data_IF_775982979879
#
_entry.id   IF_775982979879
#
_cell.length_a   1.000
_cell.length_b   1.000
_cell.length_c   1.000
_cell.angle_alpha   90.00
_cell.angle_beta   90.00
_cell.angle_gamma   90.00
#
_symmetry.space_group_name_H-M   'P 1'
#
loop_
_entity.id
_entity.type
_entity.pdbx_description
1 polymer ?
#
# COMPACT_ATOMS: atom_id res chain seq x y z
N UNK A 1 7.85 -20.58 9.51
CA UNK A 1 6.67 -20.29 8.46
C UNK A 1 6.84 -18.55 7.88
N UNK A 2 6.69 -18.57 6.33
CA UNK A 2 6.59 -17.16 5.87
C UNK A 2 5.11 -16.83 6.39
N UNK A 3 5.02 -15.88 6.77
CA UNK A 3 3.61 -15.07 6.81
C UNK A 3 3.40 -13.76 5.97
N UNK A 4 2.25 -13.73 5.19
CA UNK A 4 1.73 -12.99 4.13
C UNK A 4 0.23 -12.24 4.42
N UNK A 5 0.59 -11.13 4.95
CA UNK A 5 -0.55 -10.35 5.34
C UNK A 5 -0.68 -9.32 4.89
N UNK A 6 -2.02 -8.54 4.73
CA UNK A 6 -2.29 -7.35 4.69
C UNK A 6 -2.62 -6.59 5.73
N UNK A 7 -1.29 -5.20 5.99
CA UNK A 7 -1.41 -4.45 7.22
C UNK A 7 -1.66 -3.00 6.51
N UNK A 8 -2.74 -2.76 7.82
CA UNK A 8 -2.83 -0.98 7.07
C UNK A 8 -1.98 -0.06 8.11
N UNK A 9 -1.08 0.41 6.99
CA UNK A 9 -0.15 1.32 7.47
C UNK A 9 -0.46 2.56 7.65
N UNK A 10 -1.84 3.05 7.09
CA UNK A 10 -1.62 4.48 7.53
C UNK A 10 -3.74 4.77 7.16
N UNK A 11 -3.84 6.01 7.44
CA UNK A 11 -5.46 6.09 6.94
C UNK A 11 -5.31 7.62 6.67
N UNK A 12 -6.23 8.20 5.34
CA UNK A 12 -6.22 9.37 5.04
C UNK A 12 -7.56 9.76 4.88
N UNK A 13 -7.65 11.11 4.74
CA UNK A 13 -9.07 11.17 4.09
C UNK A 13 -9.32 11.68 3.15
N UNK A 14 -10.27 10.76 2.08
CA UNK A 14 -9.93 10.61 0.76
C UNK A 14 -10.79 12.21 -0.01
N UNK A 15 -10.12 12.67 -0.89
CA UNK A 15 -10.53 13.84 -1.18
C UNK A 15 -11.52 13.99 -2.72
N UNK A 16 -11.19 12.49 -2.97
CA UNK A 16 -12.08 12.50 -4.25
C UNK A 16 -13.70 11.92 -3.62
N UNK A 17 -13.84 10.88 -2.61
CA UNK A 17 -14.69 10.47 -2.08
C UNK A 17 -15.27 11.24 -0.57
N UNK A 18 -14.67 11.65 -0.15
CA UNK A 18 -14.70 12.08 0.84
C UNK A 18 -15.17 11.47 2.08
N UNK A 19 -14.12 10.12 2.28
CA UNK A 19 -14.47 9.07 2.88
C UNK A 19 -12.87 8.56 3.70
N UNK A 20 -12.65 8.14 4.82
CA UNK A 20 -11.55 7.78 4.89
C UNK A 20 -10.92 6.56 4.22
N UNK A 21 -9.83 6.51 3.72
CA UNK A 21 -9.10 5.45 3.27
C UNK A 21 -7.90 4.97 3.46
N UNK A 22 -8.29 3.69 3.92
CA UNK A 22 -7.20 2.85 4.46
C UNK A 22 -5.71 2.74 3.67
N UNK A 23 -4.74 3.00 3.86
CA UNK A 23 -3.30 2.61 3.05
C UNK A 23 -2.56 1.00 3.34
N UNK A 24 -2.66 0.31 2.30
CA UNK A 24 -2.43 -0.78 3.18
C UNK A 24 -1.07 -1.47 2.32
N UNK A 25 -0.39 -2.08 2.80
CA UNK A 25 1.20 -3.05 2.46
C UNK A 25 0.77 -4.66 2.67
N UNK A 26 1.04 -5.24 1.28
CA UNK A 26 0.75 -6.78 1.66
C UNK A 26 2.55 -6.45 1.96
N UNK A 27 2.69 -7.55 3.26
CA UNK A 27 3.80 -7.72 4.19
C UNK A 27 4.26 -9.02 4.33
N UNK A 28 5.30 -9.68 3.85
CA UNK A 28 5.71 -11.00 4.03
C UNK A 28 7.00 -10.91 5.17
N UNK A 29 6.53 -11.41 6.28
CA UNK A 29 7.13 -11.82 7.26
C UNK A 29 8.25 -12.95 7.16
N UNK A 30 9.78 -13.05 7.30
CA UNK A 30 10.70 -13.96 7.30
C UNK A 30 10.46 -14.47 8.37
N UNK A 31 10.51 -16.15 8.48
CA UNK A 31 10.49 -16.94 9.69
C UNK A 31 11.77 -16.95 10.64
N UNK A 32 13.00 -16.47 10.36
CA UNK A 32 14.07 -15.94 10.87
C UNK A 32 14.60 -15.18 10.20
N UNK A 33 14.26 -13.38 10.58
CA UNK A 33 15.10 -12.54 10.51
C UNK A 33 16.48 -12.60 10.85
N UNK A 34 17.83 -12.45 10.04
CA UNK A 34 18.93 -12.47 10.32
C UNK A 34 19.00 -10.56 10.99
N UNK A 35 19.41 -10.61 12.70
CA UNK A 35 19.55 -9.58 13.53
C UNK A 35 19.69 -8.12 12.80
N UNK A 36 20.61 -8.06 11.63
CA UNK A 36 21.13 -6.74 11.09
C UNK A 36 19.97 -6.41 10.11
N UNK A 37 19.16 -7.72 9.46
CA UNK A 37 18.25 -7.03 8.23
C UNK A 37 17.48 -5.67 9.47
N UNK A 38 17.21 -4.82 9.01
CA UNK A 38 16.80 -3.48 9.86
C UNK A 38 14.94 -3.57 10.09
N UNK A 39 14.22 -4.42 9.11
CA UNK A 39 13.08 -4.78 8.98
C UNK A 39 12.82 -5.96 8.88
N UNK A 40 11.40 -6.43 9.37
CA UNK A 40 11.53 -8.27 9.35
C UNK A 40 10.50 -8.79 8.44
N UNK A 41 10.18 -7.75 7.72
CA UNK A 41 9.32 -8.17 6.72
C UNK A 41 9.70 -7.26 5.28
N UNK A 42 9.35 -7.77 4.35
CA UNK A 42 9.30 -7.69 3.16
C UNK A 42 8.23 -6.99 2.21
N UNK A 43 7.98 -5.51 2.05
CA UNK A 43 7.05 -5.35 1.55
C UNK A 43 6.43 -5.71 -0.23
N UNK A 44 5.82 -6.19 -0.48
CA UNK A 44 5.50 -6.64 -1.65
C UNK A 44 4.46 -6.60 -2.62
N UNK A 45 3.41 -5.42 -2.07
CA UNK A 45 2.64 -4.37 -2.67
C UNK A 45 1.83 -3.91 -1.62
N UNK A 46 1.13 -2.54 -2.53
CA UNK A 46 0.52 -1.45 -1.92
C UNK A 46 -0.69 -1.68 -2.42
N UNK A 47 -1.78 -0.52 -1.36
CA UNK A 47 -3.19 -0.65 -2.05
C UNK A 47 -3.88 0.26 -1.71
N UNK A 48 -4.81 1.59 -1.95
CA UNK A 48 -5.55 1.70 -0.96
C UNK A 48 -6.80 0.81 -0.93
N UNK A 49 -7.68 0.98 0.07
CA UNK A 49 -9.07 -0.06 0.07
C UNK A 49 -10.34 0.86 -0.68
N UNK A 50 -10.03 2.39 -1.20
CA UNK A 50 -11.18 2.88 -1.99
C UNK A 50 -10.40 2.32 -3.47
N UNK A 51 -9.23 1.91 -3.75
CA UNK A 51 -8.49 1.50 -5.06
C UNK A 51 -9.91 1.01 -6.63
N UNK A 52 -10.84 0.52 -5.69
CA UNK A 52 -11.59 -0.35 -6.96
C UNK A 52 -12.83 1.02 -7.03
N UNK A 53 -13.41 2.02 -6.16
CA UNK A 53 -13.81 2.64 -6.66
C UNK A 53 -13.27 3.45 -7.66
N UNK A 54 -11.98 3.46 -7.16
CA UNK A 54 -10.99 5.02 -7.94
C UNK A 54 -11.12 4.15 -9.38
N UNK A 55 -10.80 2.82 -10.00
CA UNK A 55 -10.76 2.28 -10.72
C UNK A 55 -12.34 2.06 -11.76
N UNK A 56 -13.32 1.78 -10.89
CA UNK A 56 -14.40 2.18 -11.41
C UNK A 56 -15.12 3.27 -12.30
N UNK A 57 -14.86 4.67 -11.09
CA UNK A 57 -14.94 5.66 -11.75
C UNK A 57 -13.67 6.43 -12.37
N UNK A 58 -13.02 5.67 -12.90
CA UNK A 58 -11.62 6.39 -13.78
C UNK A 58 -10.42 7.30 -13.45
N UNK A 59 -10.76 7.51 -11.91
CA UNK A 59 -9.94 7.87 -11.38
C UNK A 59 -8.13 7.87 -11.43
N UNK A 60 -7.53 8.66 -11.67
CA UNK A 60 -5.98 8.26 -11.86
C UNK A 60 -5.41 8.60 -9.97
N UNK A 61 -5.42 7.69 -9.15
CA UNK A 61 -5.00 8.53 -7.93
C UNK A 61 -3.84 7.23 -7.62
N UNK A 62 -3.38 8.22 -7.04
CA UNK A 62 -1.62 8.01 -6.91
C UNK A 62 -1.30 6.63 -5.36
N UNK A 63 -3.07 6.75 -4.63
CA UNK A 63 -2.84 6.09 -3.28
C UNK A 63 -3.21 4.79 -4.03
N UNK A 64 -4.13 4.88 -4.78
CA UNK A 64 -4.56 3.22 -5.71
C UNK A 64 -3.92 2.47 -6.82
N UNK A 65 -2.54 2.93 -6.95
CA UNK A 65 -1.56 2.88 -8.43
C UNK A 65 -2.46 3.24 -9.71
N UNK A 66 -3.15 3.84 -9.38
CA UNK A 66 -4.08 3.96 -10.95
C UNK A 66 -3.60 4.98 -11.59
N UNK A 67 -2.37 5.86 -11.61
CA UNK A 67 -1.83 7.07 -11.83
C UNK A 67 -0.33 6.75 -12.58
N UNK A 68 -0.47 6.27 -13.90
CA UNK A 68 0.78 6.28 -14.54
C UNK A 68 2.10 7.28 -14.18
N UNK A 69 1.34 8.23 -14.06
CA UNK A 69 2.44 9.56 -14.15
C UNK A 69 2.98 9.83 -12.50
N UNK A 70 2.58 8.64 -11.82
CA UNK A 70 3.44 8.60 -10.35
C UNK A 70 3.69 7.91 -10.08
N UNK A 71 5.13 7.64 -9.91
CA UNK A 71 6.45 6.73 -9.59
C UNK A 71 6.13 6.70 -7.81
N UNK A 72 5.33 5.82 -6.94
CA UNK A 72 5.66 6.05 -5.50
C UNK A 72 6.93 5.37 -5.22
N UNK A 73 8.28 4.99 -5.76
CA UNK A 73 9.66 5.69 -5.80
C UNK A 73 10.94 6.79 -6.24
N UNK A 74 9.76 7.86 -6.97
CA UNK A 74 10.79 9.15 -7.39
C UNK A 74 11.26 9.15 -6.46
N UNK A 75 10.76 9.29 -4.64
CA UNK A 75 11.27 10.19 -3.82
C UNK A 75 11.72 9.45 -2.95
N UNK A 76 12.17 8.39 -3.07
CA UNK A 76 13.08 6.71 -2.23
C UNK A 76 15.11 7.07 -2.42
#
# INVERSE_FOLDING_TARGET
MSAIVWEVIDTIQCERTGEPAQLLEERVYLGDPLPDIGRPFKVRARKCSLGTECNLFGYQCRWSYLNPSFDPFTDR
#
